data_IF_749416557567
#
_entry.id   IF_749416557567
#
_cell.length_a   1.000
_cell.length_b   1.000
_cell.length_c   1.000
_cell.angle_alpha   90.00
_cell.angle_beta   90.00
_cell.angle_gamma   90.00
#
_symmetry.space_group_name_H-M   'P 1'
#
loop_
_entity.id
_entity.type
_entity.pdbx_description
1 polymer ?
#
# COMPACT_ATOMS: atom_id res chain seq x y z
N UNK A 1 -13.68 -2.38 12.09
CA UNK A 1 -13.17 -1.14 11.25
C UNK A 1 -12.29 -1.49 10.43
N UNK A 2 -12.70 -2.13 8.79
CA UNK A 2 -11.77 -2.34 7.50
C UNK A 2 -10.83 -1.17 7.98
N UNK A 3 -9.39 -1.65 8.04
CA UNK A 3 -8.27 -0.55 7.40
C UNK A 3 -7.75 -1.34 6.73
N UNK A 4 -8.22 -1.41 5.39
CA UNK A 4 -7.77 -1.47 3.74
C UNK A 4 -6.76 0.24 4.19
N UNK A 5 -5.10 -0.42 4.73
CA UNK A 5 -4.96 0.93 5.02
C UNK A 5 -3.18 0.69 4.61
N UNK A 6 -2.26 1.55 3.82
CA UNK A 6 -1.47 1.71 3.78
C UNK A 6 -1.05 2.71 5.31
N UNK A 7 -0.35 2.11 6.38
CA UNK A 7 0.16 2.75 7.38
C UNK A 7 0.66 3.43 7.18
N UNK A 8 0.40 5.10 6.98
CA UNK A 8 1.28 6.65 6.79
C UNK A 8 1.19 7.50 8.03
N UNK A 9 1.80 8.03 7.93
CA UNK A 9 2.16 8.94 8.57
C UNK A 9 2.44 10.11 8.26
N UNK A 10 1.83 11.47 8.48
CA UNK A 10 2.55 12.91 8.18
C UNK A 10 3.09 12.98 9.37
N UNK A 11 4.37 13.84 8.96
CA UNK A 11 5.03 14.48 10.09
C UNK A 11 5.84 15.54 9.34
N UNK A 12 4.91 17.01 9.83
CA UNK A 12 5.00 18.02 9.52
C UNK A 12 6.08 19.41 10.60
N UNK A 13 6.57 18.82 11.52
CA UNK A 13 6.74 19.24 12.57
C UNK A 13 8.06 18.73 13.07
N UNK A 14 8.28 19.28 14.62
CA UNK A 14 9.46 18.27 15.02
C UNK A 14 9.09 17.00 15.82
N UNK A 15 10.20 16.54 15.35
CA UNK A 15 9.89 15.36 15.91
C UNK A 15 9.81 14.80 17.20
N UNK A 16 8.81 14.31 17.68
CA UNK A 16 7.91 13.89 19.19
C UNK A 16 8.33 12.20 19.36
N UNK A 17 7.75 12.43 20.60
CA UNK A 17 7.41 10.99 20.65
C UNK A 17 6.07 9.93 20.40
N UNK A 18 5.45 10.99 19.42
CA UNK A 18 4.26 10.50 19.04
C UNK A 18 4.55 9.68 17.77
N UNK A 19 5.34 10.20 17.39
CA UNK A 19 6.49 10.37 15.99
C UNK A 19 6.99 8.96 16.16
N UNK A 20 7.85 8.44 17.13
CA UNK A 20 8.27 7.38 17.45
C UNK A 20 7.01 6.09 17.77
N UNK A 21 6.61 6.59 18.62
CA UNK A 21 5.16 5.51 19.04
C UNK A 21 4.63 5.02 17.24
N UNK A 22 4.27 5.78 16.19
CA UNK A 22 3.56 5.71 15.29
C UNK A 22 4.63 4.68 14.14
N UNK A 23 5.84 5.36 14.14
CA UNK A 23 7.45 4.27 13.71
C UNK A 23 6.96 3.02 13.97
N UNK A 24 6.71 2.82 15.34
CA UNK A 24 7.31 1.48 15.93
C UNK A 24 5.18 0.76 15.64
N UNK A 25 4.33 1.38 15.49
CA UNK A 25 3.11 0.51 15.05
C UNK A 25 3.07 0.44 13.64
N UNK A 26 3.76 1.19 12.83
CA UNK A 26 3.61 0.73 11.81
C UNK A 26 4.89 -0.21 11.70
N UNK A 27 6.42 -0.74 11.88
CA UNK A 27 6.76 -1.16 12.01
C UNK A 27 8.19 -1.48 11.18
N UNK A 28 9.15 -1.53 11.81
CA UNK A 28 10.55 -1.41 10.88
C UNK A 28 10.67 -2.21 9.89
N UNK A 29 11.33 -2.44 8.66
CA UNK A 29 11.73 -0.87 7.89
C UNK A 29 10.66 0.02 7.53
N UNK A 30 10.63 1.47 7.47
CA UNK A 30 9.87 1.92 7.56
C UNK A 30 10.89 3.19 6.23
N UNK A 31 9.94 3.45 5.25
CA UNK A 31 10.34 4.64 4.33
C UNK A 31 9.45 6.07 4.48
N UNK A 32 10.63 7.47 4.92
CA UNK A 32 10.26 8.65 5.10
C UNK A 32 10.44 9.44 3.45
N UNK A 33 9.35 9.64 3.28
CA UNK A 33 8.71 10.37 1.68
C UNK A 33 8.64 12.06 2.17
N UNK A 34 9.32 13.00 0.95
CA UNK A 34 9.02 14.56 1.17
C UNK A 34 7.85 14.56 0.28
N UNK A 35 7.11 15.24 1.28
CA UNK A 35 5.43 15.17 0.69
C UNK A 35 5.43 16.22 -0.86
N UNK A 36 6.36 17.10 -1.60
CA UNK A 36 7.17 17.78 -2.56
C UNK A 36 7.81 16.64 -3.35
N UNK A 37 8.22 15.87 -2.93
CA UNK A 37 9.40 15.30 -3.77
C UNK A 37 8.58 14.12 -4.40
N UNK A 38 9.22 13.58 -5.92
CA UNK A 38 9.17 12.99 -6.57
C UNK A 38 10.09 12.10 -7.74
N UNK A 39 10.18 11.45 -8.41
CA UNK A 39 11.21 10.52 -9.12
C UNK A 39 11.96 9.83 -8.20
N UNK A 40 11.93 9.53 -6.88
CA UNK A 40 12.87 8.89 -6.47
C UNK A 40 13.77 9.93 -5.08
N UNK A 41 13.38 11.57 -5.65
CA UNK A 41 14.50 12.22 -4.89
C UNK A 41 13.61 12.46 -3.43
N UNK A 42 14.11 12.63 -2.22
CA UNK A 42 13.64 13.17 -0.54
C UNK A 42 12.63 11.64 -0.24
N UNK A 43 13.56 10.46 -0.51
CA UNK A 43 13.34 9.19 0.20
C UNK A 43 14.29 8.27 0.96
N UNK A 44 13.96 7.87 1.79
CA UNK A 44 14.97 7.20 2.87
C UNK A 44 14.66 6.54 3.75
N UNK A 45 14.92 5.32 3.50
CA UNK A 45 14.51 3.63 4.22
C UNK A 45 15.44 3.79 5.90
N UNK A 46 14.63 3.69 6.46
CA UNK A 46 14.95 3.44 8.26
C UNK A 46 14.62 2.50 8.86
N UNK A 47 16.23 1.63 9.15
CA UNK A 47 15.64 -0.04 9.16
C UNK A 47 15.09 0.02 10.94
N UNK A 48 15.84 1.04 11.65
CA UNK A 48 15.52 0.83 13.58
C UNK A 48 15.26 2.49 13.85
N UNK A 49 14.57 2.11 14.96
CA UNK A 49 14.18 3.29 15.87
C UNK A 49 15.24 4.53 16.45
N UNK A 50 17.00 3.71 16.37
CA UNK A 50 17.87 4.83 16.14
C UNK A 50 18.29 5.41 15.42
N UNK A 51 17.71 5.45 13.97
CA UNK A 51 18.10 5.90 12.97
C UNK A 51 17.06 6.88 12.72
N UNK A 52 15.91 6.87 12.95
CA UNK A 52 14.50 7.69 12.83
C UNK A 52 14.89 8.88 12.93
N UNK A 53 15.08 9.80 13.97
CA UNK A 53 15.46 11.12 14.54
C UNK A 53 16.72 11.95 12.77
N UNK A 54 17.64 10.81 13.07
CA UNK A 54 18.72 11.64 11.81
C UNK A 54 18.23 11.27 10.58
N UNK A 55 17.60 10.70 9.91
CA UNK A 55 16.91 10.32 8.66
C UNK A 55 15.68 11.61 8.67
N UNK A 56 14.67 11.83 9.58
CA UNK A 56 13.49 12.10 9.39
C UNK A 56 14.18 14.10 9.16
N UNK A 57 15.15 14.37 10.24
CA UNK A 57 15.65 15.92 10.44
C UNK A 57 16.79 16.00 9.12
N UNK A 58 17.03 14.73 8.09
CA UNK A 58 18.17 15.11 6.66
C UNK A 58 17.09 15.09 6.38
N UNK A 59 16.01 14.44 5.70
CA UNK A 59 14.70 14.56 4.97
C UNK A 59 13.90 16.16 4.89
N UNK A 60 13.71 16.23 5.62
CA UNK A 60 13.46 17.37 6.01
C UNK A 60 14.18 18.96 5.76
N UNK A 61 15.56 18.56 5.85
CA UNK A 61 16.31 19.51 5.52
C UNK A 61 16.59 19.46 4.06
N UNK A 62 16.80 18.37 3.56
CA UNK A 62 16.61 18.46 1.64
C UNK A 62 15.46 18.59 1.19
N UNK A 63 14.21 18.56 1.99
CA UNK A 63 12.85 18.81 1.31
C UNK A 63 12.73 20.45 1.33
N UNK A 64 12.86 20.91 2.58
CA UNK A 64 13.16 22.39 2.57
C UNK A 64 13.85 23.30 1.14
N UNK A 65 15.17 22.62 1.17
CA UNK A 65 15.78 23.20 0.40
C UNK A 65 15.69 23.11 -1.04
N UNK A 66 15.31 21.63 -1.63
CA UNK A 66 15.01 21.43 -2.91
C UNK A 66 13.24 22.27 -2.89
N UNK A 67 12.40 21.86 -2.16
CA UNK A 67 11.13 22.53 -2.65
C UNK A 67 10.10 23.75 -1.67
N UNK A 68 11.50 23.98 -0.67
CA UNK A 68 10.43 25.15 0.28
C UNK A 68 9.35 24.62 1.20
N UNK A 69 9.46 23.27 1.44
CA UNK A 69 8.59 22.50 2.45
C UNK A 69 9.18 21.21 2.74
N UNK A 70 9.24 21.56 4.51
CA UNK A 70 9.97 20.29 5.16
C UNK A 70 9.03 19.16 5.52
N UNK A 71 7.65 19.22 4.48
CA UNK A 71 6.81 18.29 5.36
C UNK A 71 7.25 16.50 4.94
N UNK A 72 7.30 15.89 5.32
CA UNK A 72 7.51 14.79 5.28
C UNK A 72 6.44 13.58 5.53
N UNK A 73 6.26 12.34 4.58
CA UNK A 73 5.71 11.43 5.46
C UNK A 73 6.45 10.41 6.06
N UNK A 74 6.08 9.17 6.98
CA UNK A 74 6.54 7.71 6.92
C UNK A 74 5.32 6.96 6.92
N UNK A 75 5.86 6.01 6.24
CA UNK A 75 5.02 4.58 5.40
C UNK A 75 6.03 3.30 5.85
N UNK A 76 5.01 2.02 5.63
CA UNK A 76 5.61 1.11 6.10
C UNK A 76 6.36 0.70 4.49
N UNK A 77 7.92 0.70 4.44
CA UNK A 77 8.77 0.05 3.85
C UNK A 77 8.66 -1.80 3.54
N UNK A 78 7.96 -1.98 2.37
CA UNK A 78 8.14 -3.34 1.94
C UNK A 78 9.32 -4.02 1.41
N UNK A 79 10.08 -4.66 1.61
CA UNK A 79 11.56 -5.12 1.20
C UNK A 79 11.55 -6.12 -0.28
N UNK A 80 10.66 -6.58 -0.42
CA UNK A 80 10.31 -7.99 -1.26
C UNK A 80 8.64 -8.52 -1.38
N UNK A 81 7.86 -7.15 -1.55
CA UNK A 81 6.12 -7.91 -2.01
C UNK A 81 5.96 -8.11 -3.46
N UNK A 82 4.79 -8.98 -3.21
CA UNK A 82 4.15 -9.65 -4.52
C UNK A 82 2.79 -8.40 -4.81
N UNK A 83 2.83 -8.34 -5.84
CA UNK A 83 1.69 -7.82 -6.34
C UNK A 83 0.26 -8.56 -6.64
N UNK A 84 -0.38 -8.62 -5.81
CA UNK A 84 -1.87 -9.73 -5.18
C UNK A 84 -2.83 -8.56 -6.26
N UNK A 85 -3.66 -9.14 -6.99
CA UNK A 85 -4.92 -8.60 -7.03
C UNK A 85 -6.40 -9.44 -7.03
N UNK A 86 -7.20 -9.02 -6.57
CA UNK A 86 -8.19 -9.22 -6.24
C UNK A 86 -9.42 -8.88 -7.14
N UNK A 87 -10.14 -9.52 -7.67
CA UNK A 87 -11.06 -8.93 -8.79
C UNK A 87 -12.47 -9.17 -8.49
N UNK A 88 -13.16 -8.36 -8.88
CA UNK A 88 -14.49 -8.18 -8.20
C UNK A 88 -15.69 -7.70 -9.36
N UNK A 89 -17.12 -8.17 -8.95
CA UNK A 89 -17.93 -8.11 -9.76
C UNK A 89 -19.18 -7.55 -9.16
N UNK A 90 -19.68 -6.13 -9.45
CA UNK A 90 -20.94 -5.82 -8.85
C UNK A 90 -21.66 -5.60 -9.65
N UNK A 91 -23.60 -5.53 -9.53
CA UNK A 91 -24.75 -5.66 -9.70
C UNK A 91 -25.61 -3.90 -8.88
N UNK A 92 -26.64 -3.29 -9.83
CA UNK A 92 -27.13 -2.26 -9.15
C UNK A 92 -28.08 -2.78 -8.03
N UNK A 93 -28.14 -4.27 -7.54
CA UNK A 93 -29.16 -4.65 -7.01
C UNK A 93 -28.42 -5.55 -5.79
N UNK A 94 -26.76 -4.84 -5.18
CA UNK A 94 -25.58 -4.82 -4.11
C UNK A 94 -25.54 -5.83 -4.44
N UNK A 95 -25.32 -7.33 -5.46
CA UNK A 95 -24.73 -8.38 -5.32
C UNK A 95 -23.43 -7.95 -5.27
N UNK A 96 -22.89 -8.37 -4.63
CA UNK A 96 -20.65 -8.38 -4.93
C UNK A 96 -20.46 -9.54 -4.47
N UNK A 97 -19.34 -10.00 -5.51
CA UNK A 97 -19.15 -11.09 -5.74
C UNK A 97 -17.34 -10.99 -6.65
N UNK A 98 -16.78 -12.05 -5.82
CA UNK A 98 -15.01 -12.01 -5.72
C UNK A 98 -14.97 -12.90 -7.09
N UNK A 99 -13.94 -12.40 -7.70
CA UNK A 99 -13.47 -13.95 -8.55
C UNK A 99 -12.04 -14.93 -8.43
N UNK A 100 -12.00 -14.15 -7.86
CA UNK A 100 -10.74 -14.99 -7.13
C UNK A 100 -9.75 -13.79 -7.14
N UNK A 101 -7.96 -14.29 -7.05
CA UNK A 101 -6.80 -13.41 -6.77
C UNK A 101 -6.26 -14.27 -8.45
N UNK A 102 -4.68 -13.06 -8.46
CA UNK A 102 -3.28 -13.14 -9.68
C UNK A 102 -2.78 -12.98 -8.48
N UNK A 103 -1.55 -13.49 -8.79
CA UNK A 103 -0.46 -13.02 -8.96
C UNK A 103 0.46 -12.39 -10.08
N UNK A 104 0.63 -10.82 -9.93
CA UNK A 104 1.38 -10.15 -11.07
C UNK A 104 2.51 -9.10 -10.57
N UNK A 105 3.28 -9.86 -10.05
CA UNK A 105 4.69 -9.64 -9.44
C UNK A 105 5.48 -9.71 -10.62
N UNK A 106 5.62 -10.57 -11.61
CA UNK A 106 6.40 -10.63 -12.79
C UNK A 106 5.95 -9.31 -13.33
N UNK A 107 6.77 -8.06 -13.25
CA UNK A 107 7.12 -7.19 -14.39
C UNK A 107 7.99 -6.70 -14.78
N UNK A 108 7.86 -6.33 -15.59
CA UNK A 108 9.13 -5.33 -16.57
C UNK A 108 8.56 -3.46 -16.94
N UNK A 109 9.78 -2.81 -15.94
CA UNK A 109 9.01 -1.15 -16.16
C UNK A 109 7.62 -0.94 -15.85
N UNK A 110 7.56 -1.51 -14.80
CA UNK A 110 5.77 -1.48 -14.10
C UNK A 110 4.91 -2.45 -15.42
N UNK A 111 5.04 -2.83 -16.15
CA UNK A 111 3.93 -3.47 -16.89
C UNK A 111 3.96 -5.26 -16.48
N UNK A 112 2.53 -5.79 -16.69
CA UNK A 112 2.94 -7.01 -16.08
C UNK A 112 3.33 -7.66 -17.01
N UNK A 113 3.83 -8.84 -17.20
CA UNK A 113 4.03 -9.64 -17.87
C UNK A 113 3.89 -10.88 -18.01
N UNK A 114 3.97 -11.75 -16.67
CA UNK A 114 3.20 -12.77 -16.47
C UNK A 114 2.14 -12.74 -14.97
N UNK A 115 1.02 -13.35 -15.25
CA UNK A 115 -0.07 -13.62 -13.94
C UNK A 115 -0.30 -14.91 -13.73
N UNK A 116 -0.27 -15.36 -12.68
CA UNK A 116 -0.76 -17.01 -12.06
C UNK A 116 -2.47 -16.37 -10.99
N UNK A 117 -2.95 -17.06 -11.45
CA UNK A 117 -4.38 -17.30 -10.94
C UNK A 117 -4.32 -18.98 -10.32
N UNK A 118 -5.14 -19.29 -9.07
CA UNK A 118 -4.72 -18.31 -8.43
C UNK A 118 -3.28 -18.22 -7.38
N UNK A 119 -3.15 -17.23 -6.66
CA UNK A 119 -1.66 -16.55 -6.48
C UNK A 119 -1.64 -17.51 -5.53
N UNK A 120 -0.22 -18.64 -5.67
CA UNK A 120 0.31 -19.43 -4.86
C UNK A 120 0.92 -19.11 -3.53
N UNK A 121 0.99 -19.69 -2.38
CA UNK A 121 2.06 -19.53 -1.18
C UNK A 121 0.91 -18.48 -0.37
N UNK A 122 -0.34 -18.01 -0.63
CA UNK A 122 -1.53 -17.07 0.01
C UNK A 122 -1.72 -18.11 1.13
N UNK A 123 -2.00 -17.84 2.79
CA UNK A 123 -2.84 -18.80 3.05
C UNK A 123 -4.15 -18.80 2.61
N UNK A 124 -4.74 -19.70 3.28
CA UNK A 124 -6.36 -19.85 2.58
C UNK A 124 -6.94 -18.44 3.34
N UNK A 125 -6.86 -18.97 5.18
CA UNK A 125 -7.69 -17.94 5.83
C UNK A 125 -7.35 -15.83 5.63
N UNK A 126 -6.14 -15.96 5.16
CA UNK A 126 -5.74 -14.70 4.88
C UNK A 126 -5.91 -14.13 3.71
N UNK A 127 -6.41 -15.28 2.13
CA UNK A 127 -7.38 -15.02 1.13
C UNK A 127 -8.29 -14.73 1.23
N UNK A 128 -9.01 -15.55 2.31
CA UNK A 128 -11.03 -15.20 2.25
C UNK A 128 -11.19 -14.43 3.39
N UNK A 129 -9.57 -13.29 4.01
CA UNK A 129 -10.15 -12.50 5.03
C UNK A 129 -10.01 -10.96 3.63
N UNK A 130 -9.00 -11.25 2.85
CA UNK A 130 -9.17 -10.00 1.86
C UNK A 130 -10.28 -9.75 0.56
N UNK A 131 -10.52 -11.26 0.56
CA UNK A 131 -12.40 -11.23 -0.31
C UNK A 131 -12.95 -10.65 0.22
N UNK A 132 -13.33 -10.63 1.54
CA UNK A 132 -14.67 -10.82 2.60
C UNK A 132 -14.28 -9.05 2.53
N UNK A 133 -13.00 -8.61 2.86
CA UNK A 133 -12.84 -6.83 2.69
C UNK A 133 -13.46 -6.05 1.11
N UNK A 134 -12.64 -6.99 0.71
CA UNK A 134 -13.18 -6.16 -1.21
C UNK A 134 -14.34 -6.09 -1.43
N UNK A 135 -15.20 -7.00 -0.87
CA UNK A 135 -16.64 -7.23 -0.99
C UNK A 135 -17.38 -6.07 -0.31
N UNK A 136 -16.62 -5.93 1.00
CA UNK A 136 -17.43 -4.99 2.24
C UNK A 136 -17.14 -3.68 1.75
N UNK A 137 -16.11 -3.37 0.76
CA UNK A 137 -15.68 -2.06 0.44
C UNK A 137 -16.76 -1.53 -0.80
N UNK A 138 -16.78 -2.66 -1.67
CA UNK A 138 -17.73 -2.00 -2.77
C UNK A 138 -19.12 -2.11 -2.21
N UNK A 139 -19.56 -2.40 -1.16
CA UNK A 139 -20.94 -2.39 -0.86
C UNK A 139 -21.60 -1.06 -0.11
N UNK A 140 -19.92 -1.19 0.36
CA UNK A 140 -20.01 0.51 1.66
C UNK A 140 -19.78 1.71 0.36
N UNK A 141 -19.20 1.34 -0.73
CA UNK A 141 -19.40 2.21 -2.33
C UNK A 141 -20.19 2.27 -3.07
N UNK A 142 -21.21 1.19 -2.78
CA UNK A 142 -22.42 1.41 -3.48
C UNK A 142 -21.73 1.28 -5.28
N UNK A 143 -20.50 0.33 -5.21
CA UNK A 143 -19.69 -0.22 -6.23
C UNK A 143 -21.06 -1.26 -7.24
N UNK A 144 -20.72 -0.41 -8.74
CA UNK A 144 -21.39 -1.44 -9.51
C UNK A 144 -20.43 -1.28 -10.79
N UNK A 145 -20.35 -2.74 -11.44
CA UNK A 145 -19.30 -2.70 -12.50
C UNK A 145 -18.32 -3.79 -12.27
N UNK A 146 -17.43 -4.28 -13.21
CA UNK A 146 -16.22 -5.07 -12.52
C UNK A 146 -15.26 -4.25 -11.91
N UNK A 147 -14.32 -4.64 -11.26
CA UNK A 147 -13.62 -3.85 -10.54
C UNK A 147 -12.23 -4.52 -10.28
N UNK A 148 -11.44 -4.55 -9.84
CA UNK A 148 -9.77 -4.87 -9.42
C UNK A 148 -9.63 -4.18 -8.47
N UNK A 149 -8.91 -4.81 -7.04
CA UNK A 149 -8.49 -4.25 -6.03
C UNK A 149 -6.85 -5.05 -5.97
N UNK A 150 -5.91 -3.73 -6.06
CA UNK A 150 -4.18 -4.08 -6.39
C UNK A 150 -3.95 -3.92 -4.56
N UNK A 151 -2.40 -5.03 -4.62
CA UNK A 151 -2.28 -5.32 -3.09
C UNK A 151 -1.49 -5.19 -3.30
N UNK A 152 -0.24 -4.50 -2.55
CA UNK A 152 1.42 -5.24 -2.28
C UNK A 152 1.38 -6.68 -1.04
N UNK A 153 1.71 -7.08 -1.42
CA UNK A 153 1.71 -8.70 -0.08
C UNK A 153 2.82 -9.24 0.19
N UNK A 154 3.11 -8.71 1.89
CA UNK A 154 4.43 -9.38 2.37
C UNK A 154 4.12 -9.70 3.82
N UNK A 155 4.83 -10.76 3.88
CA UNK A 155 4.79 -11.36 5.59
C UNK A 155 3.38 -12.06 6.05
N UNK A 156 2.24 -12.15 5.33
CA UNK A 156 0.83 -12.45 5.40
C UNK A 156 0.27 -11.32 5.78
N UNK A 157 0.62 -10.21 5.16
CA UNK A 157 -0.17 -8.58 4.98
C UNK A 157 -0.69 -8.45 3.69
N UNK A 158 -1.64 -7.46 3.00
CA UNK A 158 -2.23 -7.02 2.02
C UNK A 158 -2.16 -5.67 2.72
N UNK A 159 -0.91 -4.75 1.53
CA UNK A 159 -1.14 -3.29 1.61
C UNK A 159 -2.06 -2.78 0.19
N UNK A 160 -2.99 -2.29 0.72
CA UNK A 160 -3.86 -1.37 -0.64
C UNK A 160 -3.02 -0.76 -1.11
N UNK A 161 -3.54 -0.62 -2.81
CA UNK A 161 -2.47 0.82 -3.60
C UNK A 161 -3.63 1.41 -4.33
N UNK A 162 -4.31 0.45 -5.19
CA UNK A 162 -5.37 1.35 -5.99
C UNK A 162 -6.51 0.23 -5.93
N UNK A 163 -7.58 0.56 -6.78
CA UNK A 163 -8.67 -0.15 -6.86
C UNK A 163 -8.62 0.15 -8.52
N UNK A 164 -8.78 -0.25 -9.50
CA UNK A 164 -9.09 -0.16 -10.84
C UNK A 164 -10.20 -0.33 -11.36
N UNK A 165 -11.72 0.61 -11.39
CA UNK A 165 -12.68 0.74 -11.68
C UNK A 165 -12.89 0.01 -13.15
N UNK A 166 -12.57 -0.70 -13.73
CA UNK A 166 -12.57 -1.57 -14.88
C UNK A 166 -12.29 -2.91 -14.92
N UNK A 167 -12.36 -3.57 -15.85
CA UNK A 167 -12.52 -4.69 -16.06
C UNK A 167 -10.78 -5.00 -16.81
N UNK A 168 -9.42 -5.71 -16.17
CA UNK A 168 -8.69 -6.02 -16.87
C UNK A 168 -8.51 -6.70 -17.76
N UNK A 169 -7.06 -6.85 -18.73
CA UNK A 169 -6.74 -7.63 -20.04
C UNK A 169 -6.54 -9.38 -19.47
N UNK A 170 -5.71 -9.09 -18.40
CA UNK A 170 -5.48 -10.67 -17.78
C UNK A 170 -6.35 -11.21 -16.95
N UNK A 171 -7.51 -11.01 -16.69
CA UNK A 171 -9.03 -11.48 -16.21
C UNK A 171 -9.40 -12.43 -17.07
#
# INVERSE_FOLDING_TARGET
SAHLISKSLKASGPIDQDTHNKAEEIGYPVIIKAASGGGGRGMRIVHSAEELDDAIELTQQESAAAFGDSTVYLEKFLVSPRHIEVQVIADRHGNVLHLGDRDCSLQRRHQKVIEEAPAMGIKEEKRQEIYAQCIEACRKLDYVSAGTFEFLYENDNFYFIEMNTRIQVEH
#
